data_IF_117388734016
#
_entry.id   IF_117388734016
#
_cell.length_a   1.000
_cell.length_b   1.000
_cell.length_c   1.000
_cell.angle_alpha   90.00
_cell.angle_beta   90.00
_cell.angle_gamma   90.00
#
_symmetry.space_group_name_H-M   'P 1'
#
loop_
_entity.id
_entity.type
_entity.pdbx_description
1 polymer ?
#
# COMPACT_ATOMS: atom_id res chain seq x y z
N UNK A 1 -18.93 57.19 19.85
CA UNK A 1 -19.07 56.16 20.68
C UNK A 1 -19.66 54.57 19.83
N UNK A 2 -18.92 53.86 19.66
CA UNK A 2 -18.79 52.52 20.98
C UNK A 2 -20.22 51.50 20.27
N UNK A 3 -20.28 50.48 19.55
CA UNK A 3 -19.48 49.32 20.43
C UNK A 3 -18.94 48.32 18.96
N UNK A 4 -17.81 47.97 19.19
CA UNK A 4 -17.38 46.63 18.78
C UNK A 4 -18.20 45.74 18.84
N UNK A 5 -17.74 44.67 18.23
CA UNK A 5 -18.67 43.16 18.48
C UNK A 5 -17.31 42.24 17.84
N UNK A 6 -16.18 42.07 17.83
CA UNK A 6 -15.43 41.08 17.69
C UNK A 6 -15.70 39.82 18.54
N UNK A 7 -16.23 38.97 17.60
CA UNK A 7 -16.15 37.47 17.72
C UNK A 7 -14.84 36.26 17.35
N UNK A 8 -14.27 35.91 18.94
CA UNK A 8 -13.39 35.64 19.06
C UNK A 8 -13.75 34.01 18.50
N UNK A 9 -13.87 33.77 17.65
CA UNK A 9 -13.71 32.12 17.89
C UNK A 9 -12.62 31.53 18.27
N UNK A 10 -12.86 30.66 19.61
CA UNK A 10 -11.53 30.27 19.84
C UNK A 10 -10.53 29.20 19.27
N UNK A 11 -10.05 29.21 19.10
CA UNK A 11 -9.13 27.95 18.06
C UNK A 11 -9.06 26.79 19.03
N UNK A 12 -10.34 25.80 18.71
CA UNK A 12 -9.98 24.64 19.01
C UNK A 12 -8.62 23.87 18.46
N UNK A 13 -7.42 23.62 18.78
CA UNK A 13 -6.65 22.99 18.25
C UNK A 13 -6.54 21.53 18.23
N UNK A 14 -7.04 21.40 16.89
CA UNK A 14 -6.98 20.55 16.45
C UNK A 14 -5.61 19.84 16.21
N UNK A 15 -5.04 18.91 17.43
CA UNK A 15 -4.09 17.95 16.97
C UNK A 15 -4.38 16.95 15.64
N UNK A 16 -3.63 17.71 15.02
CA UNK A 16 -3.78 16.79 13.46
C UNK A 16 -3.15 15.94 13.59
N UNK A 17 -2.74 14.90 14.15
CA UNK A 17 -2.00 13.56 13.60
C UNK A 17 -1.75 13.90 12.44
N UNK A 18 -0.53 14.08 11.94
CA UNK A 18 -0.43 14.20 10.81
C UNK A 18 -0.21 12.27 10.05
N UNK A 19 -1.33 11.95 9.45
CA UNK A 19 -1.60 11.04 8.87
C UNK A 19 -0.86 10.55 7.28
N UNK A 20 0.31 10.42 8.07
CA UNK A 20 1.66 10.01 7.01
C UNK A 20 1.18 8.76 6.44
N UNK A 21 0.75 8.78 5.25
CA UNK A 21 0.79 7.31 4.63
C UNK A 21 1.98 6.33 4.89
N UNK A 22 1.82 5.10 5.00
CA UNK A 22 3.00 4.32 5.73
C UNK A 22 3.61 3.80 4.33
N UNK A 23 4.60 4.71 4.43
CA UNK A 23 5.71 4.39 3.34
C UNK A 23 6.56 2.98 4.05
N UNK A 24 6.06 1.83 3.01
CA UNK A 24 6.40 0.57 3.17
C UNK A 24 8.14 0.20 3.26
N UNK A 25 8.89 0.12 5.02
CA UNK A 25 10.01 -0.15 4.70
C UNK A 25 10.70 -1.03 4.19
N UNK A 26 11.73 -1.65 3.15
CA UNK A 26 12.41 -2.29 2.53
C UNK A 26 11.26 -3.01 1.61
N UNK A 27 10.67 -2.32 0.66
CA UNK A 27 9.78 -2.66 -0.31
C UNK A 27 10.70 -3.94 -1.08
N UNK A 28 11.93 -2.94 -1.23
CA UNK A 28 13.00 -3.53 -2.23
C UNK A 28 13.95 -4.58 -1.82
N UNK A 29 13.94 -5.08 -0.74
CA UNK A 29 14.15 -6.10 0.50
C UNK A 29 13.49 -7.24 -0.05
N UNK A 30 14.07 -8.15 -0.24
CA UNK A 30 13.18 -9.31 0.05
C UNK A 30 13.79 -10.77 0.01
N UNK A 31 13.55 -11.51 1.06
CA UNK A 31 13.67 -12.57 2.00
C UNK A 31 13.15 -13.79 1.68
N UNK A 32 14.21 -14.56 0.82
CA UNK A 32 13.96 -15.97 0.33
C UNK A 32 14.66 -17.14 1.63
N UNK A 33 13.83 -18.13 1.68
CA UNK A 33 14.20 -19.45 2.23
C UNK A 33 15.51 -20.17 1.59
N UNK A 34 16.53 -20.47 2.22
CA UNK A 34 17.28 -21.46 1.59
C UNK A 34 17.79 -22.36 2.15
N UNK A 35 18.26 -23.27 1.26
CA UNK A 35 18.72 -24.66 2.07
C UNK A 35 19.94 -24.58 1.93
N UNK A 36 20.65 -24.00 1.58
CA UNK A 36 22.00 -23.51 2.13
C UNK A 36 22.61 -22.48 1.39
N UNK A 37 23.67 -22.19 1.34
CA UNK A 37 24.86 -21.31 0.82
C UNK A 37 25.28 -21.58 -0.52
N UNK A 38 25.66 -22.56 -0.68
CA UNK A 38 25.90 -22.91 -2.19
C UNK A 38 25.75 -22.32 -3.14
N UNK A 39 26.63 -22.05 -4.40
CA UNK A 39 26.30 -20.94 -4.94
C UNK A 39 25.15 -21.38 -6.37
N UNK A 40 24.55 -22.55 -6.48
CA UNK A 40 23.51 -23.13 -7.34
C UNK A 40 22.39 -22.56 -6.34
N UNK A 41 21.99 -22.70 -5.26
CA UNK A 41 20.75 -22.73 -4.02
C UNK A 41 20.93 -20.96 -4.30
N UNK A 42 21.94 -19.94 -3.92
CA UNK A 42 22.01 -18.92 -3.88
C UNK A 42 21.57 -18.03 -5.19
N UNK A 43 22.23 -18.75 -6.34
CA UNK A 43 21.59 -18.10 -7.79
C UNK A 43 19.84 -18.55 -7.63
N UNK A 44 19.49 -19.45 -7.45
CA UNK A 44 17.69 -19.99 -7.67
C UNK A 44 17.26 -19.10 -6.82
N UNK A 45 17.51 -19.21 -4.78
CA UNK A 45 16.89 -18.12 -4.29
C UNK A 45 16.70 -16.36 -4.63
N UNK A 46 17.91 -16.58 -5.78
CA UNK A 46 18.07 -15.00 -6.37
C UNK A 46 16.72 -14.64 -7.48
N UNK A 47 16.77 -15.61 -8.08
CA UNK A 47 15.80 -15.59 -9.03
C UNK A 47 14.35 -15.56 -8.38
N UNK A 48 13.92 -16.43 -7.19
CA UNK A 48 12.61 -16.41 -6.17
C UNK A 48 12.37 -15.00 -6.15
N UNK A 49 13.71 -14.50 -5.32
CA UNK A 49 14.23 -12.93 -4.99
C UNK A 49 13.02 -12.05 -6.14
N UNK A 50 13.91 -12.25 -7.27
CA UNK A 50 13.56 -11.10 -8.27
C UNK A 50 12.18 -11.23 -8.84
N UNK A 51 11.30 -12.85 -8.62
CA UNK A 51 9.76 -13.13 -8.69
C UNK A 51 9.06 -12.14 -7.87
N UNK A 52 9.65 -12.81 -6.49
CA UNK A 52 8.69 -12.18 -5.29
C UNK A 52 8.66 -10.48 -5.52
N UNK A 53 10.06 -9.92 -5.69
CA UNK A 53 10.00 -8.65 -5.89
C UNK A 53 9.11 -7.75 -7.20
N UNK A 54 9.20 -8.49 -8.05
CA UNK A 54 8.04 -8.38 -9.38
C UNK A 54 6.86 -8.15 -8.80
N UNK A 55 6.49 -9.08 -8.33
CA UNK A 55 5.18 -9.60 -7.99
C UNK A 55 4.34 -8.00 -6.42
N UNK A 56 5.59 -8.04 -5.84
CA UNK A 56 5.59 -7.05 -4.67
C UNK A 56 5.32 -5.81 -5.78
N UNK A 57 5.61 -5.32 -6.60
CA UNK A 57 5.87 -4.28 -7.39
C UNK A 57 5.01 -3.92 -8.40
N UNK A 58 4.21 -5.17 -8.70
CA UNK A 58 3.46 -4.95 -9.73
C UNK A 58 1.86 -5.60 -9.21
N UNK A 59 1.83 -6.31 -8.24
CA UNK A 59 0.50 -7.08 -7.97
C UNK A 59 0.26 -8.20 -9.03
N UNK A 60 1.02 -8.18 -9.95
CA UNK A 60 0.06 -9.44 -11.29
C UNK A 60 1.28 -10.68 -11.24
N UNK A 61 0.75 -11.68 -10.65
CA UNK A 61 1.35 -12.85 -10.45
C UNK A 61 2.23 -12.84 -11.51
N UNK A 62 1.46 -12.80 -12.58
CA UNK A 62 1.85 -13.31 -14.77
C UNK A 62 2.88 -12.23 -15.02
N UNK A 63 3.45 -11.40 -14.25
CA UNK A 63 4.38 -10.06 -13.82
C UNK A 63 5.80 -10.74 -13.97
N UNK A 64 6.04 -11.36 -13.40
CA UNK A 64 7.27 -12.15 -13.09
C UNK A 64 7.52 -12.89 -14.84
N UNK A 65 6.70 -13.44 -15.25
CA UNK A 65 6.92 -14.17 -16.50
C UNK A 65 6.92 -13.45 -17.76
N UNK A 66 6.46 -11.88 -17.34
CA UNK A 66 6.65 -11.07 -19.21
C UNK A 66 8.02 -11.47 -19.55
N UNK A 67 7.84 -11.39 -21.13
CA UNK A 67 8.84 -11.40 -21.56
C UNK A 67 10.18 -10.36 -22.04
N UNK A 68 9.22 -8.70 -21.39
CA UNK A 68 10.15 -7.42 -21.20
C UNK A 68 11.23 -7.87 -20.43
N UNK A 69 11.07 -9.24 -19.50
CA UNK A 69 11.96 -9.47 -18.62
C UNK A 69 12.78 -10.55 -18.39
N UNK A 70 13.01 -11.15 -19.88
CA UNK A 70 13.41 -12.19 -19.92
C UNK A 70 15.12 -11.67 -19.87
N UNK A 71 15.59 -11.18 -19.90
CA UNK A 71 16.86 -10.10 -19.81
C UNK A 71 17.09 -10.79 -18.26
N UNK A 72 16.31 -9.63 -17.85
CA UNK A 72 16.77 -9.51 -16.32
C UNK A 72 16.52 -10.76 -15.59
N UNK A 73 15.72 -11.75 -15.98
CA UNK A 73 15.85 -13.10 -15.42
C UNK A 73 16.79 -13.86 -15.43
N UNK A 74 17.64 -13.68 -16.57
CA UNK A 74 18.90 -14.73 -16.80
C UNK A 74 19.74 -13.70 -16.04
N UNK A 75 20.37 -12.19 -15.98
CA UNK A 75 21.23 -11.68 -15.13
C UNK A 75 20.53 -10.83 -14.08
N UNK A 76 20.11 -11.10 -12.83
CA UNK A 76 18.97 -10.75 -11.94
C UNK A 76 20.52 -9.47 -10.84
N UNK A 77 21.61 -9.83 -11.61
CA UNK A 77 22.99 -9.14 -10.70
C UNK A 77 22.89 -7.81 -11.28
N UNK A 78 22.29 -7.59 -12.29
CA UNK A 78 22.22 -6.08 -12.74
C UNK A 78 21.61 -5.00 -11.81
N UNK A 79 20.45 -5.29 -11.05
CA UNK A 79 19.68 -4.29 -10.57
C UNK A 79 19.87 -4.91 -8.78
N UNK A 80 20.44 -5.51 -8.31
CA UNK A 80 21.19 -5.64 -6.78
C UNK A 80 22.11 -5.03 -6.86
N UNK A 81 21.97 -4.50 -5.53
CA UNK A 81 22.64 -3.80 -5.07
C UNK A 81 23.55 -4.38 -3.81
N UNK A 82 22.93 -5.47 -3.07
CA UNK A 82 23.77 -6.23 -2.52
C UNK A 82 22.67 -7.83 -1.69
N UNK A 83 23.22 -8.40 -1.04
CA UNK A 83 22.80 -9.22 -0.67
C UNK A 83 23.86 -10.03 0.76
N UNK A 84 22.93 -11.08 1.77
CA UNK A 84 23.75 -11.49 2.72
C UNK A 84 22.91 -12.58 3.58
N UNK A 85 23.58 -13.10 4.42
CA UNK A 85 22.56 -14.21 5.31
C UNK A 85 21.96 -14.28 6.28
N UNK A 86 20.92 -14.29 6.88
CA UNK A 86 20.68 -14.44 7.86
C UNK A 86 20.31 -15.88 8.42
N UNK A 87 21.09 -16.10 9.64
CA UNK A 87 21.13 -17.38 10.07
C UNK A 87 20.25 -17.78 11.14
N UNK A 88 19.36 -18.77 10.59
CA UNK A 88 17.86 -19.36 11.57
C UNK A 88 17.92 -20.66 11.19
N UNK A 89 16.20 -21.16 11.74
CA UNK A 89 16.04 -22.15 10.95
C UNK A 89 14.47 -21.71 10.60
N UNK A 90 14.46 -21.39 9.08
CA UNK A 90 14.74 -21.70 7.62
C UNK A 90 16.00 -20.92 7.76
N UNK A 91 17.53 -20.75 7.24
CA UNK A 91 18.45 -19.86 6.83
C UNK A 91 18.09 -19.11 5.43
N UNK A 92 18.21 -17.35 5.26
CA UNK A 92 17.30 -16.75 4.69
C UNK A 92 18.52 -15.89 3.79
N UNK A 93 18.23 -15.99 2.86
CA UNK A 93 18.80 -15.29 1.80
C UNK A 93 18.34 -13.83 1.59
N UNK A 94 18.71 -12.81 2.14
CA UNK A 94 18.13 -11.24 2.26
C UNK A 94 18.96 -10.77 1.25
N UNK A 95 18.10 -10.41 -0.56
CA UNK A 95 18.55 -9.78 -1.51
C UNK A 95 18.20 -7.84 -1.26
N UNK A 96 18.86 -6.99 -1.64
CA UNK A 96 18.58 -5.72 -1.95
C UNK A 96 18.86 -5.33 -3.12
N UNK A 97 17.35 -4.89 -3.45
CA UNK A 97 17.67 -4.64 -5.06
C UNK A 97 17.63 -3.04 -5.05
N UNK A 98 18.54 -2.75 -5.97
CA UNK A 98 18.39 -0.96 -6.33
C UNK A 98 16.92 -0.20 -6.47
N UNK A 99 16.48 0.42 -6.27
CA UNK A 99 15.00 1.14 -6.48
C UNK A 99 14.76 1.72 -8.22
N UNK A 100 15.94 2.47 -8.40
CA UNK A 100 16.17 3.43 -9.50
C UNK A 100 16.22 2.07 -10.64
N UNK A 101 17.21 1.23 -10.99
CA UNK A 101 17.50 0.39 -11.59
C UNK A 101 16.06 -0.64 -12.21
N UNK A 102 15.68 -1.33 -10.45
CA UNK A 102 14.53 -2.09 -10.76
C UNK A 102 13.35 -1.25 -11.44
N UNK A 103 13.22 -0.14 -10.57
CA UNK A 103 11.58 0.29 -11.74
C UNK A 103 11.94 0.75 -13.13
N UNK A 104 13.02 1.05 -13.35
CA UNK A 104 13.56 1.47 -14.98
C UNK A 104 13.09 0.28 -15.52
N UNK A 105 13.68 -0.72 -15.31
CA UNK A 105 13.89 -2.03 -15.80
C UNK A 105 12.33 -2.44 -15.91
N UNK A 106 11.73 -2.60 -14.81
CA UNK A 106 10.04 -3.00 -14.90
C UNK A 106 9.22 -1.93 -16.09
N UNK A 107 9.22 -0.63 -15.98
CA UNK A 107 8.99 0.11 -16.62
C UNK A 107 9.20 -0.15 -18.24
N UNK A 108 10.36 -0.05 -18.35
CA UNK A 108 10.95 -0.69 -20.12
C UNK A 108 9.84 -1.83 -20.53
N UNK A 109 9.46 -2.93 -19.38
CA UNK A 109 9.07 -3.97 -19.67
C UNK A 109 7.85 -3.56 -19.39
N UNK A 110 7.18 -2.53 -19.75
CA UNK A 110 6.24 -2.13 -20.00
C UNK A 110 5.17 -2.65 -18.53
N UNK A 111 5.64 -2.96 -17.56
CA UNK A 111 4.32 -3.37 -16.40
C UNK A 111 4.60 -1.95 -15.86
N UNK A 112 3.42 -2.14 -14.94
CA UNK A 112 2.47 -0.89 -14.41
C UNK A 112 2.88 -1.42 -13.05
N UNK A 113 3.57 -0.37 -12.09
CA UNK A 113 3.94 -0.70 -10.79
C UNK A 113 3.40 0.37 -9.60
N UNK A 114 2.95 -0.62 -9.03
CA UNK A 114 2.67 -0.03 -7.03
C UNK A 114 3.78 0.12 -6.47
N UNK A 115 3.30 1.84 -6.04
CA UNK A 115 4.61 2.14 -5.59
C UNK A 115 4.61 1.48 -3.87
N UNK A 116 5.45 2.33 -2.82
CA UNK A 116 5.76 2.46 -1.66
C UNK A 116 4.62 2.75 -0.71
N UNK A 117 3.90 4.04 -1.36
CA UNK A 117 2.78 4.39 -0.75
C UNK A 117 1.67 3.27 -0.95
N UNK A 118 1.03 2.69 0.11
CA UNK A 118 0.23 1.59 0.06
C UNK A 118 -0.67 1.43 1.39
N UNK A 119 -1.65 1.20 1.33
CA UNK A 119 -3.06 1.33 2.04
C UNK A 119 -2.50 0.01 3.33
N UNK A 120 -2.63 0.96 4.45
CA UNK A 120 -2.34 0.53 5.68
C UNK A 120 -3.01 -0.79 6.02
N UNK A 121 -3.00 -2.07 6.24
CA UNK A 121 -4.21 -2.99 7.11
C UNK A 121 -4.27 -3.39 8.06
N UNK A 122 -5.16 -3.20 9.06
CA UNK A 122 -5.60 -3.93 10.13
C UNK A 122 -5.87 -5.18 10.33
N UNK A 123 -5.15 -6.05 10.52
CA UNK A 123 -5.47 -7.74 9.99
C UNK A 123 -5.75 -8.07 11.49
N UNK A 124 -7.48 -8.38 11.22
CA UNK A 124 -8.12 -9.48 12.58
C UNK A 124 -7.81 -10.64 12.28
N UNK A 125 -7.07 -11.52 13.12
CA UNK A 125 -6.87 -12.57 12.81
C UNK A 125 -6.84 -13.27 14.18
N UNK A 126 -8.14 -14.17 13.44
CA UNK A 126 -8.96 -15.42 14.47
C UNK A 126 -8.61 -16.92 13.55
N UNK A 127 -7.26 -17.27 14.63
CA UNK A 127 -7.49 -19.03 15.02
C UNK A 127 -8.14 -19.85 15.71
N UNK A 128 -9.11 -21.17 14.94
CA UNK A 128 -9.73 -22.11 15.50
C UNK A 128 -8.48 -23.11 16.35
N UNK A 129 -8.12 -23.45 17.18
CA UNK A 129 -7.59 -24.50 17.71
C UNK A 129 -8.53 -25.44 18.45
N UNK A 130 -8.31 -26.36 18.62
CA UNK A 130 -9.29 -27.38 19.98
C UNK A 130 -9.97 -26.88 21.05
N UNK A 131 -9.13 -26.15 21.58
CA UNK A 131 -9.62 -24.84 23.10
C UNK A 131 -9.89 -23.95 22.40
N UNK A 132 -10.24 -23.49 21.83
CA UNK A 132 -11.15 -22.21 21.07
C UNK A 132 -10.75 -21.75 20.11
N UNK A 133 -11.07 -20.45 20.03
CA UNK A 133 -10.71 -19.52 19.32
C UNK A 133 -10.28 -18.51 19.53
N UNK A 134 -8.96 -18.21 18.55
CA UNK A 134 -7.20 -17.14 19.50
C UNK A 134 -7.86 -16.26 18.81
N UNK A 135 -7.72 -14.38 18.76
CA UNK A 135 -7.18 -13.35 18.03
C UNK A 135 -5.65 -13.62 18.64
N UNK A 136 -4.85 -12.77 17.07
CA UNK A 136 -3.85 -12.98 17.11
C UNK A 136 -3.09 -11.76 17.58
N UNK A 137 -2.63 -11.29 18.50
CA UNK A 137 -1.82 -9.89 19.00
C UNK A 137 -0.84 -9.65 18.87
N UNK A 138 -0.60 -8.39 18.33
CA UNK A 138 0.39 -7.63 17.79
C UNK A 138 2.00 -8.32 18.20
N UNK A 139 2.15 -8.26 19.77
CA UNK A 139 2.96 -8.84 20.55
C UNK A 139 2.96 -10.35 20.66
N UNK A 140 2.33 -11.39 20.15
CA UNK A 140 2.68 -12.29 20.34
C UNK A 140 3.16 -13.27 19.35
N UNK A 141 3.68 -14.32 19.64
CA UNK A 141 4.65 -15.48 19.26
C UNK A 141 3.91 -16.13 17.78
N UNK A 142 2.88 -15.83 17.87
CA UNK A 142 2.00 -16.36 16.52
C UNK A 142 1.10 -15.15 15.62
N UNK A 143 1.62 -13.93 15.71
CA UNK A 143 1.56 -12.64 14.88
C UNK A 143 2.74 -12.34 13.64
N UNK A 144 3.89 -13.63 14.28
CA UNK A 144 4.93 -13.72 13.34
C UNK A 144 4.66 -14.42 12.11
N UNK A 145 4.09 -15.51 11.66
CA UNK A 145 4.22 -15.64 10.13
C UNK A 145 3.23 -14.58 9.78
N UNK A 146 2.17 -13.77 9.81
CA UNK A 146 1.71 -12.54 9.69
C UNK A 146 2.39 -11.61 8.69
N UNK A 147 3.54 -11.14 10.29
CA UNK A 147 3.89 -10.07 9.67
C UNK A 147 4.94 -10.49 8.24
N UNK A 148 6.15 -11.73 8.25
CA UNK A 148 6.74 -12.58 7.19
C UNK A 148 5.64 -12.42 6.31
N UNK A 149 4.64 -13.04 5.93
CA UNK A 149 3.82 -12.69 4.60
C UNK A 149 3.34 -11.88 4.50
N UNK A 150 3.11 -10.94 5.22
CA UNK A 150 2.57 -9.24 4.61
C UNK A 150 3.92 -8.70 4.13
N UNK A 151 5.45 -8.87 4.66
CA UNK A 151 6.44 -8.62 4.51
C UNK A 151 6.82 -8.93 3.26
N UNK A 152 6.80 -10.31 3.23
CA UNK A 152 7.28 -11.07 2.30
C UNK A 152 5.89 -10.71 0.90
N UNK A 153 5.15 -10.32 0.93
CA UNK A 153 4.02 -9.79 -0.31
C UNK A 153 3.45 -7.98 -0.52
N UNK A 154 4.99 -7.10 0.23
CA UNK A 154 5.18 -6.11 0.50
C UNK A 154 3.70 -5.41 0.82
N UNK A 155 3.43 -5.80 1.97
CA UNK A 155 1.99 -5.09 2.42
C UNK A 155 2.18 -4.86 4.20
N UNK A 156 2.10 -3.30 4.24
CA UNK A 156 1.64 -2.94 5.47
C UNK A 156 0.61 -3.23 6.29
N UNK A 157 1.37 -4.02 7.13
CA UNK A 157 -0.12 -4.88 7.98
C UNK A 157 0.46 -4.89 9.27
N UNK A 158 -0.49 -4.02 9.97
CA UNK A 158 -0.60 -4.06 11.44
C UNK A 158 -1.70 -5.01 12.15
N UNK A 159 -1.30 -5.31 14.02
CA UNK A 159 -2.18 -6.19 14.30
C UNK A 159 -2.53 -5.47 15.62
N UNK A 160 -3.97 -5.90 15.58
CA UNK A 160 -4.49 -5.19 16.87
C UNK A 160 -3.74 -5.90 18.34
N UNK A 161 -3.96 -5.37 19.60
CA UNK A 161 -2.84 -5.74 20.46
C UNK A 161 -3.53 -6.90 21.42
N UNK A 162 -4.58 -7.06 20.70
CA UNK A 162 -5.40 -8.47 21.12
C UNK A 162 -6.16 -8.05 23.18
N UNK A 163 -6.32 -7.08 23.17
CA UNK A 163 -6.88 -6.89 24.56
C UNK A 163 -8.31 -7.25 24.80
N UNK A 164 -8.59 -7.00 26.02
CA UNK A 164 -10.13 -7.83 26.99
C UNK A 164 -11.08 -7.41 25.68
N UNK A 165 -10.94 -6.20 25.29
CA UNK A 165 -12.05 -5.26 24.43
C UNK A 165 -12.17 -5.99 23.19
N UNK A 166 -10.98 -5.94 22.46
CA UNK A 166 -10.86 -6.87 21.34
C UNK A 166 -10.80 -8.11 21.43
N UNK A 167 -10.73 -8.79 22.11
CA UNK A 167 -10.94 -10.30 22.26
C UNK A 167 -12.82 -10.58 22.34
N UNK A 168 -13.65 -9.84 23.07
CA UNK A 168 -14.57 -10.14 23.29
C UNK A 168 -15.28 -9.70 21.58
N UNK A 169 -15.38 -9.16 21.17
CA UNK A 169 -15.38 -8.76 19.36
C UNK A 169 -15.17 -9.74 18.11
N UNK A 170 -13.83 -10.20 18.59
CA UNK A 170 -12.79 -11.37 17.65
C UNK A 170 -13.25 -12.70 17.59
N UNK A 171 -14.80 -12.88 17.34
CA UNK A 171 -15.34 -13.80 16.97
C UNK A 171 -15.82 -13.96 15.83
N UNK A 172 -15.82 -15.39 15.19
CA UNK A 172 -15.84 -15.97 13.94
C UNK A 172 -17.29 -15.83 13.43
N UNK A 173 -18.24 -15.43 13.78
CA UNK A 173 -19.85 -14.51 13.14
C UNK A 173 -19.11 -13.18 12.78
N UNK A 174 -18.27 -12.18 13.82
CA UNK A 174 -17.95 -11.35 13.47
C UNK A 174 -16.93 -10.98 12.42
N UNK A 175 -16.20 -11.45 12.41
CA UNK A 175 -15.23 -11.32 11.23
C UNK A 175 -15.50 -11.91 9.98
N UNK A 176 -16.53 -12.89 9.78
CA UNK A 176 -16.86 -14.07 8.61
C UNK A 176 -18.12 -12.87 8.17
N UNK A 177 -18.52 -12.00 9.27
CA UNK A 177 -19.90 -10.86 8.81
C UNK A 177 -19.23 -10.38 7.61
N UNK A 178 -20.36 -9.60 6.76
CA UNK A 178 -20.18 -8.78 5.80
C UNK A 178 -20.23 -7.39 5.93
N UNK A 179 -20.28 -6.81 7.27
CA UNK A 179 -20.50 -5.48 7.95
C UNK A 179 -19.35 -5.83 8.81
N UNK A 180 -18.25 -4.35 8.60
CA UNK A 180 -17.16 -4.68 9.57
C UNK A 180 -17.60 -3.40 10.71
N UNK A 181 -18.70 -3.73 11.20
CA UNK A 181 -19.04 -2.52 12.28
C UNK A 181 -18.86 -3.15 13.56
N UNK A 182 -18.90 -4.59 13.96
CA UNK A 182 -18.84 -4.60 15.01
C UNK A 182 -17.06 -5.08 15.53
N UNK A 183 -16.27 -4.84 14.43
CA UNK A 183 -14.97 -4.69 14.67
C UNK A 183 -14.42 -3.02 14.52
N UNK A 184 -15.47 -2.43 13.92
CA UNK A 184 -14.69 -0.88 13.53
C UNK A 184 -13.77 0.13 14.99
N UNK A 185 -15.35 0.07 15.92
CA UNK A 185 -15.01 0.66 17.18
C UNK A 185 -14.25 0.43 17.75
N UNK A 186 -13.13 -0.90 17.70
CA UNK A 186 -12.09 -1.53 18.34
C UNK A 186 -10.74 -0.88 16.95
N UNK A 187 -11.23 -0.72 16.17
CA UNK A 187 -9.65 -0.89 14.88
C UNK A 187 -9.91 0.77 15.33
N UNK A 188 -10.83 1.96 15.54
CA UNK A 188 -10.47 2.95 15.40
C UNK A 188 -9.39 3.37 15.81
N UNK A 189 -8.60 3.05 16.61
CA UNK A 189 -7.06 3.38 17.28
C UNK A 189 -6.13 3.36 16.59
N UNK A 190 -5.99 2.50 15.66
CA UNK A 190 -5.26 1.83 14.94
C UNK A 190 -4.86 2.66 13.58
N UNK A 191 -5.98 3.58 13.12
CA UNK A 191 -6.07 4.51 12.42
C UNK A 191 -5.31 4.05 10.42
N UNK A 192 -5.41 2.49 10.59
CA UNK A 192 -5.55 1.64 9.32
C UNK A 192 -6.16 2.24 7.96
N UNK A 193 -5.81 2.50 7.10
CA UNK A 193 -6.55 2.43 5.78
C UNK A 193 -7.66 1.38 5.56
N UNK A 194 -7.92 0.38 5.50
CA UNK A 194 -7.97 -0.56 5.38
C UNK A 194 -7.96 -1.82 6.72
N UNK A 195 -9.63 -2.37 6.64
CA UNK A 195 -9.48 -3.97 7.36
C UNK A 195 -9.33 -4.81 6.90
N UNK A 196 -8.32 -5.92 7.55
CA UNK A 196 -8.71 -7.49 7.47
C UNK A 196 -9.36 -8.13 8.12
N UNK A 197 -10.09 -8.86 8.06
CA UNK A 197 -11.06 -10.15 8.96
C UNK A 197 -10.36 -10.91 8.38
N UNK A 198 -9.82 -11.97 9.02
CA UNK A 198 -9.17 -13.47 8.65
C UNK A 198 -9.68 -14.53 9.96
N UNK A 199 -10.52 -15.28 9.39
CA UNK A 199 -10.74 -16.44 9.67
C UNK A 199 -10.05 -17.77 9.79
N UNK A 200 -9.48 -18.40 10.31
CA UNK A 200 -8.25 -19.38 9.89
C UNK A 200 -8.54 -20.50 11.08
N UNK A 201 -8.50 -22.09 10.37
CA UNK A 201 -8.70 -23.46 10.85
C UNK A 201 -8.42 -24.37 10.15
N UNK A 202 -8.04 -25.37 11.27
CA UNK A 202 -7.32 -26.74 10.64
C UNK A 202 -8.38 -27.55 10.67
N UNK A 203 -8.78 -27.96 9.11
CA UNK A 203 -9.60 -28.86 8.73
C UNK A 203 -8.81 -30.34 7.97
N UNK A 204 -9.40 -31.44 8.03
CA UNK A 204 -8.90 -32.15 7.68
C UNK A 204 -6.75 -32.59 7.06
N UNK A 205 -6.37 -32.09 8.22
CA UNK A 205 -4.95 -31.76 8.58
C UNK A 205 -4.55 -31.12 7.44
N UNK A 206 -5.36 -29.96 6.76
CA UNK A 206 -4.63 -28.56 6.51
C UNK A 206 -5.51 -27.35 6.99
N UNK A 207 -4.34 -26.08 6.89
CA UNK A 207 -4.90 -25.11 7.38
C UNK A 207 -5.93 -24.45 5.79
N UNK A 208 -7.24 -23.71 6.67
CA UNK A 208 -7.87 -23.01 5.60
C UNK A 208 -8.03 -21.49 6.48
N UNK A 209 -8.72 -20.78 6.07
CA UNK A 209 -9.02 -19.14 5.78
C UNK A 209 -10.34 -18.58 5.04
N UNK A 210 -10.80 -18.27 5.78
CA UNK A 210 -11.81 -17.47 5.22
C UNK A 210 -11.30 -15.66 5.07
N UNK A 211 -11.44 -14.56 4.21
CA UNK A 211 -10.91 -13.21 4.08
C UNK A 211 -12.30 -12.44 4.27
N UNK A 212 -12.38 -11.60 4.64
CA UNK A 212 -12.48 -10.43 4.23
C UNK A 212 -12.00 -8.83 4.29
N UNK A 213 -11.43 -7.99 3.34
CA UNK A 213 -10.77 -7.04 3.29
C UNK A 213 -12.34 -5.51 3.07
N UNK A 214 -11.83 -4.59 3.49
CA UNK A 214 -12.77 -3.71 3.69
C UNK A 214 -11.92 -2.25 3.83
N UNK A 215 -11.96 -1.85 2.55
CA UNK A 215 -11.00 -0.55 2.02
C UNK A 215 -12.09 0.88 1.47
N UNK A 216 -12.25 1.49 2.51
CA UNK A 216 -13.63 2.48 2.03
C UNK A 216 -14.37 1.99 2.01
N UNK A 217 -15.31 1.88 0.46
CA UNK A 217 -16.79 1.39 -0.03
C UNK A 217 -16.04 0.44 -0.63
N UNK A 218 -15.36 -0.18 -0.82
CA UNK A 218 -14.79 -0.96 -1.49
C UNK A 218 -14.76 -2.68 -0.73
N UNK A 219 -15.41 -3.84 -0.59
CA UNK A 219 -15.12 -5.38 0.11
C UNK A 219 -15.15 -6.05 -1.19
N UNK A 220 -13.94 -6.86 -0.53
CA UNK A 220 -13.44 -8.28 -0.84
C UNK A 220 -13.29 -9.34 -0.08
N UNK A 221 -13.95 -10.69 -0.52
CA UNK A 221 -13.63 -11.71 -0.01
C UNK A 221 -13.25 -12.97 -0.53
N UNK A 222 -12.92 -14.07 -0.17
CA UNK A 222 -12.66 -15.09 -0.42
C UNK A 222 -12.08 -16.39 0.48
N UNK A 223 -11.55 -17.27 -0.27
CA UNK A 223 -10.94 -18.39 1.25
C UNK A 223 -9.65 -18.56 -0.03
N UNK A 224 -8.51 -18.92 1.13
CA UNK A 224 -7.43 -20.06 0.87
C UNK A 224 -7.17 -20.93 1.78
N UNK A 225 -6.11 -21.97 1.10
CA UNK A 225 -5.85 -22.96 1.84
C UNK A 225 -4.22 -23.36 2.35
N UNK A 226 -3.93 -23.98 3.02
CA UNK A 226 -2.11 -24.17 2.82
C UNK A 226 -2.10 -25.02 3.85
N UNK A 227 -0.79 -25.69 3.82
CA UNK A 227 -0.01 -27.20 4.72
C UNK A 227 -0.48 -26.53 5.99
N UNK A 228 0.19 -25.31 6.51
CA UNK A 228 0.52 -25.11 8.02
C UNK A 228 -0.07 -23.23 8.00
N UNK A 229 -0.14 -22.60 9.08
CA UNK A 229 -0.70 -21.50 9.45
C UNK A 229 0.31 -20.32 9.03
N UNK A 230 1.84 -20.76 8.51
CA UNK A 230 2.50 -19.81 7.72
C UNK A 230 2.02 -19.76 6.70
N UNK A 231 1.83 -20.59 5.64
CA UNK A 231 1.16 -21.14 4.49
C UNK A 231 0.08 -20.67 3.80
N UNK A 232 -0.96 -20.40 5.16
CA UNK A 232 -2.22 -19.73 5.06
C UNK A 232 -2.34 -18.10 4.87
N UNK A 233 -1.17 -17.35 6.14
CA UNK A 233 -0.66 -16.72 6.21
C UNK A 233 -0.76 -15.94 4.75
N UNK A 234 0.52 -16.72 3.95
CA UNK A 234 1.27 -16.04 2.65
C UNK A 234 -0.04 -15.85 1.63
N UNK A 235 -0.64 -16.97 1.40
CA UNK A 235 -1.74 -17.11 0.72
C UNK A 235 -2.67 -16.19 0.91
N UNK A 236 -2.96 -15.33 1.65
CA UNK A 236 -4.35 -14.72 2.65
C UNK A 236 -3.50 -13.15 1.98
N UNK A 237 -2.30 -13.11 1.99
CA UNK A 237 -1.85 -11.81 1.85
C UNK A 237 -1.63 -11.58 0.79
N UNK A 238 -1.20 -12.43 -0.38
CA UNK A 238 -1.02 -12.86 -1.60
C UNK A 238 -2.70 -12.31 -2.37
N UNK A 239 -3.50 -12.69 -1.88
CA UNK A 239 -4.73 -12.76 -2.27
C UNK A 239 -5.30 -11.27 -2.13
N UNK A 240 -4.93 -10.72 -1.00
CA UNK A 240 -4.93 -9.19 -0.64
C UNK A 240 -4.60 -8.18 -1.31
N UNK A 241 -2.93 -8.50 -1.83
CA UNK A 241 -2.20 -8.20 -2.90
C UNK A 241 -2.76 -7.81 -4.65
N UNK A 242 -3.44 -8.95 -4.58
CA UNK A 242 -4.05 -9.23 -6.02
C UNK A 242 -4.91 -8.43 -6.30
N UNK A 243 -6.19 -8.12 -5.02
CA UNK A 243 -7.40 -7.48 -5.11
C UNK A 243 -6.82 -6.05 -5.29
N UNK A 244 -5.54 -5.57 -4.32
CA UNK A 244 -5.92 -3.70 -4.05
C UNK A 244 -4.94 -3.32 -5.02
N UNK A 245 -3.81 -4.39 -5.75
CA UNK A 245 -2.90 -3.61 -6.97
C UNK A 245 -3.38 -2.86 -8.17
N UNK A 246 -4.86 -3.36 -8.85
CA UNK A 246 -5.27 -2.97 -9.96
C UNK A 246 -5.33 -1.60 -9.57
N UNK A 247 -6.02 -0.95 -8.41
CA UNK A 247 -6.55 0.34 -7.91
C UNK A 247 -5.48 1.40 -7.76
N UNK A 248 -4.19 0.81 -7.32
CA UNK A 248 -2.93 1.49 -7.15
C UNK A 248 -1.41 1.69 -7.94
N UNK A 249 -1.41 0.48 -8.97
CA UNK A 249 -0.35 0.45 -9.91
C UNK A 249 -0.66 1.67 -10.96
N UNK A 250 0.22 2.24 -11.30
CA UNK A 250 0.72 3.28 -12.34
C UNK A 250 1.14 2.61 -13.59
N UNK A 251 0.56 2.46 -14.91
CA UNK A 251 0.42 2.10 -16.27
C UNK A 251 1.86 3.11 -16.71
N UNK A 252 2.86 2.26 -17.41
CA UNK A 252 3.90 2.89 -17.94
C UNK A 252 2.93 3.36 -19.65
N UNK A 253 3.59 5.07 -19.76
CA UNK A 253 2.77 5.39 -20.71
C UNK A 253 1.47 5.91 -21.11
N UNK A 254 0.34 4.72 -19.91
CA UNK A 254 -0.59 5.19 -20.27
C UNK A 254 -1.24 6.52 -19.40
N UNK A 255 -0.74 7.22 -19.28
CA UNK A 255 -0.88 8.51 -18.68
C UNK A 255 -1.50 9.52 -19.34
N UNK A 256 -2.84 9.48 -19.37
CA UNK A 256 -4.15 11.23 -19.92
C UNK A 256 -3.04 11.85 -18.76
N UNK A 257 -3.16 13.11 -19.54
CA UNK A 257 -2.20 14.29 -18.26
C UNK A 257 -3.68 14.74 -17.39
N UNK A 258 -3.77 14.72 -16.50
CA UNK A 258 -4.58 15.06 -15.45
C UNK A 258 -4.61 16.22 -14.98
N UNK A 259 -5.34 17.47 -14.92
CA UNK A 259 -5.05 18.46 -14.27
C UNK A 259 -5.57 18.32 -12.60
N UNK A 260 -4.91 18.16 -11.50
CA UNK A 260 -5.19 18.06 -10.21
C UNK A 260 -5.41 19.49 -9.63
N UNK A 261 -6.32 19.94 -8.55
CA UNK A 261 -6.27 21.30 -8.13
C UNK A 261 -6.52 20.69 -6.77
N UNK A 262 -5.89 21.43 -5.53
CA UNK A 262 -5.42 20.86 -4.47
C UNK A 262 -5.54 22.27 -3.87
N UNK A 263 -6.80 22.29 -2.27
CA UNK A 263 -6.88 23.26 -1.89
C UNK A 263 -6.70 23.27 -0.49
N UNK A 264 -7.20 24.19 0.47
CA UNK A 264 -6.16 24.20 1.87
C UNK A 264 -4.96 23.52 2.06
N UNK A 265 -4.10 24.35 1.09
CA UNK A 265 -2.49 23.75 1.04
C UNK A 265 -1.93 24.69 2.22
N UNK A 266 -0.80 23.85 2.80
CA UNK A 266 0.17 24.65 3.75
C UNK A 266 1.32 23.74 3.31
N UNK A 267 2.90 24.51 4.72
CA UNK A 267 3.62 24.10 4.02
C UNK A 267 4.11 22.33 4.37
N UNK A 268 3.70 22.08 5.37
CA UNK A 268 3.71 20.58 5.67
C UNK A 268 2.77 19.75 4.84
N UNK A 269 1.45 20.51 4.16
CA UNK A 269 1.09 19.36 3.11
C UNK A 269 1.73 19.43 2.00
N UNK A 270 2.18 20.62 1.65
CA UNK A 270 3.16 20.33 0.55
C UNK A 270 4.01 19.81 0.26
N UNK A 271 4.67 19.19 1.33
CA UNK A 271 6.06 18.17 1.36
C UNK A 271 5.23 16.60 1.25
N UNK A 272 3.90 16.20 1.81
CA UNK A 272 3.83 15.22 1.96
C UNK A 272 3.15 15.12 0.44
N UNK A 273 2.39 15.72 0.02
CA UNK A 273 1.04 15.72 -1.47
C UNK A 273 2.41 15.69 -2.48
N UNK A 274 3.64 16.08 -2.32
CA UNK A 274 4.42 15.95 -3.18
C UNK A 274 4.99 14.65 -3.46
N UNK A 275 5.39 14.06 -2.23
CA UNK A 275 5.87 12.73 -2.50
C UNK A 275 4.45 11.62 -3.42
N UNK A 276 3.52 11.69 -2.19
CA UNK A 276 2.17 11.12 -2.89
C UNK A 276 2.13 10.88 -4.35
N UNK A 277 2.41 12.02 -5.02
CA UNK A 277 2.13 12.49 -6.59
C UNK A 277 3.56 11.93 -6.98
N UNK A 278 4.60 11.98 -6.51
CA UNK A 278 5.86 11.39 -7.27
C UNK A 278 5.39 10.14 -8.57
N UNK A 279 5.00 9.28 -8.04
CA UNK A 279 4.47 7.86 -8.93
C UNK A 279 4.03 8.63 -10.00
N UNK A 280 3.38 9.72 -10.24
CA UNK A 280 2.03 10.60 -10.85
C UNK A 280 3.05 11.12 -11.74
N UNK A 281 4.59 11.74 -11.18
CA UNK A 281 5.32 12.38 -12.20
C UNK A 281 4.29 13.86 -11.80
N UNK A 282 4.17 14.60 -11.07
CA UNK A 282 3.45 15.73 -10.67
C UNK A 282 4.94 16.98 -11.33
N UNK A 283 3.94 17.72 -11.89
CA UNK A 283 4.09 19.32 -12.13
C UNK A 283 3.72 20.33 -11.83
N UNK A 284 4.19 21.23 -11.13
CA UNK A 284 3.51 22.54 -10.57
C UNK A 284 3.25 23.00 -11.85
N UNK A 285 2.46 23.54 -11.68
CA UNK A 285 1.68 24.06 -13.15
C UNK A 285 1.41 25.77 -12.28
N UNK A 286 0.51 25.94 -11.34
CA UNK A 286 0.06 27.16 -10.74
C UNK A 286 0.23 26.90 -8.98
N UNK A 287 0.41 28.17 -8.36
CA UNK A 287 -0.13 28.49 -6.89
C UNK A 287 -0.69 29.57 -6.42
N UNK A 288 -1.94 29.71 -6.24
CA UNK A 288 -2.32 30.64 -5.89
C UNK A 288 -3.40 31.04 -4.44
N UNK A 289 -2.74 31.62 -3.53
CA UNK A 289 -2.96 31.28 -2.11
C UNK A 289 -2.57 29.59 -1.55
N UNK A 290 -3.76 29.51 -0.97
CA UNK A 290 -3.88 28.14 -0.75
C UNK A 290 -4.54 27.00 -1.37
N UNK A 291 -4.64 27.41 -2.70
CA UNK A 291 -4.67 26.33 -4.01
C UNK A 291 -3.41 26.26 -4.94
N UNK A 292 -3.09 24.87 -5.22
CA UNK A 292 -2.16 24.42 -6.18
C UNK A 292 -2.42 23.49 -6.96
N UNK A 293 -2.63 24.03 -8.42
CA UNK A 293 -2.86 23.18 -9.64
C UNK A 293 -1.81 22.24 -9.92
N UNK A 294 -1.78 20.92 -9.96
CA UNK A 294 -0.65 20.03 -10.66
C UNK A 294 -0.90 19.43 -11.79
N UNK A 295 -0.06 19.26 -12.72
CA UNK A 295 -0.34 18.14 -14.06
C UNK A 295 0.52 17.01 -13.65
N UNK A 296 -0.30 16.05 -13.65
CA UNK A 296 -0.14 14.55 -13.29
C UNK A 296 -0.46 13.62 -14.54
N UNK A 297 0.25 12.39 -13.96
CA UNK A 297 0.37 11.64 -15.14
C UNK A 297 -0.55 10.40 -14.47
N UNK A 298 -1.93 9.97 -14.89
CA UNK A 298 -2.63 8.61 -14.35
C UNK A 298 -4.24 8.78 -14.65
N UNK A 299 -4.90 7.63 -14.24
CA UNK A 299 -6.20 7.80 -14.33
C UNK A 299 -6.97 8.91 -12.95
N UNK A 300 -8.39 9.32 -13.39
CA UNK A 300 -8.55 9.64 -11.73
C UNK A 300 -8.80 8.76 -11.11
N UNK A 301 -9.11 7.70 -11.40
CA UNK A 301 -9.78 6.62 -9.95
C UNK A 301 -8.08 6.23 -9.36
N UNK A 302 -7.38 6.17 -10.19
CA UNK A 302 -5.65 6.04 -9.28
C UNK A 302 -5.18 7.37 -8.47
N UNK A 303 -5.66 8.34 -8.95
CA UNK A 303 -5.14 9.90 -8.24
C UNK A 303 -6.12 9.69 -6.75
N UNK A 304 -7.49 9.76 -6.96
CA UNK A 304 -8.44 9.47 -6.11
C UNK A 304 -8.32 8.22 -4.88
N UNK A 305 -7.85 7.17 -5.51
CA UNK A 305 -7.08 6.15 -4.56
C UNK A 305 -6.31 6.38 -3.75
N UNK A 306 -5.15 6.82 -4.66
CA UNK A 306 -3.91 7.09 -3.95
C UNK A 306 -4.11 8.70 -2.74
N UNK A 307 -4.55 9.66 -3.23
CA UNK A 307 -5.38 10.43 -2.49
C UNK A 307 -5.97 10.39 -0.98
N UNK A 308 -7.02 9.55 -1.37
CA UNK A 308 -7.67 8.94 -0.15
C UNK A 308 -6.55 8.51 0.80
N UNK A 309 -5.55 7.55 0.22
CA UNK A 309 -4.97 6.78 2.02
C UNK A 309 -3.78 8.41 2.69
N UNK A 310 -4.30 9.46 2.05
CA UNK A 310 -3.73 11.09 3.21
C UNK A 310 -4.94 11.39 3.45
N UNK A 311 -5.87 11.21 3.42
CA UNK A 311 -7.65 11.83 3.83
C UNK A 311 -7.63 12.81 3.31
N UNK A 312 -7.77 12.95 1.89
CA UNK A 312 -8.09 14.08 1.03
C UNK A 312 -9.26 13.39 0.85
N UNK A 313 -9.95 14.78 0.85
CA UNK A 313 -11.41 14.71 0.13
C UNK A 313 -11.64 14.78 -0.87
N UNK A 314 -12.27 14.53 -2.25
CA UNK A 314 -12.76 15.57 -3.29
C UNK A 314 -13.75 16.18 -3.07
N UNK A 315 -13.54 17.32 -3.61
CA UNK A 315 -14.26 18.54 -3.86
C UNK A 315 -15.30 18.13 -5.11
N UNK A 316 -16.52 18.20 -5.56
CA UNK A 316 -17.32 18.24 -6.13
C UNK A 316 -17.08 19.20 -7.26
N UNK A 317 -16.89 19.39 -8.88
CA UNK A 317 -15.92 20.43 -9.92
C UNK A 317 -17.25 21.19 -9.71
N UNK A 318 -18.54 21.24 -9.12
CA UNK A 318 -19.86 22.12 -9.28
C UNK A 318 -19.39 22.85 -8.00
N UNK A 319 -18.70 22.25 -6.80
CA UNK A 319 -18.49 23.30 -5.28
C UNK A 319 -17.44 24.20 -5.48
N UNK A 320 -16.14 23.50 -7.00
CA UNK A 320 -15.20 24.44 -7.37
C UNK A 320 -15.18 25.79 -8.03
N UNK A 321 -15.27 26.84 -7.25
CA UNK A 321 -15.04 28.54 -7.23
C UNK A 321 -14.16 28.12 -9.21
N UNK A 322 -14.61 28.57 -10.35
CA UNK A 322 -13.64 28.85 -11.53
C UNK A 322 -12.39 28.28 -11.40
N UNK A 323 -11.80 28.03 -11.98
CA UNK A 323 -10.48 27.75 -12.11
C UNK A 323 -9.80 28.86 -12.91
N UNK A 324 -8.84 29.48 -12.31
CA UNK A 324 -8.42 30.71 -13.37
C UNK A 324 -7.95 30.32 -14.60
N UNK A 325 -8.01 30.47 -15.69
CA UNK A 325 -7.50 29.90 -16.77
C UNK A 325 -6.13 29.89 -17.29
N UNK A 326 -5.44 29.47 -17.39
CA UNK A 326 -3.70 29.16 -17.77
C UNK A 326 -3.52 30.90 -18.35
N UNK A 327 -2.90 31.44 -18.02
CA UNK A 327 -2.21 32.24 -18.37
C UNK A 327 -1.47 31.77 -19.94
N UNK A 328 -1.70 32.02 -21.14
CA UNK A 328 -0.89 31.97 -22.23
C UNK A 328 0.45 32.81 -22.53
N UNK A 329 1.47 32.99 -22.45
CA UNK A 329 2.27 33.60 -22.12
C UNK A 329 2.26 34.26 -23.74
N UNK A 330 2.07 35.33 -23.34
CA UNK A 330 1.72 36.59 -24.49
C UNK A 330 3.14 36.28 -25.60
N UNK A 331 2.73 35.85 -26.88
CA UNK A 331 3.84 36.04 -28.14
C UNK A 331 4.03 37.21 -28.02
N UNK A 332 5.29 37.98 -27.41
CA UNK A 332 5.70 38.85 -28.27
C UNK A 332 6.76 38.88 -29.41
N UNK A 333 6.25 39.89 -30.35
CA UNK A 333 6.63 39.83 -31.62
C UNK A 333 5.63 40.68 -32.53
N UNK A 334 5.30 41.76 -32.54
CA UNK A 334 5.26 42.47 -34.20
C UNK A 334 6.04 43.92 -33.87
N UNK A 335 6.97 43.40 -34.87
CA UNK A 335 7.94 44.89 -35.27
C UNK A 335 6.93 45.66 -36.19
N UNK A 336 6.69 47.11 -36.42
CA UNK A 336 5.89 48.08 -37.13
C UNK A 336 6.99 48.04 -38.48
N UNK A 337 6.98 47.78 -39.39
CA UNK A 337 7.65 47.97 -40.93
C UNK A 337 8.34 49.88 -40.94
#
# INVERSE_FOLDING_TARGET
MRFFKLLFVGGLSLVSLASQAETVKGLYQVREPVSSQAPEERDQATQRALATLVLRLTGDPKAAQSPGLAALRKDPQQIISQYGFDAGPPEVLKVDFDPASTEQALRRAGLSLWGADRPSILGWWLNDATEGSTLVGDRQASATPLRRAAQHRGLPLRLPLADLNEQIVATAPNLEGADPAPLRGASDRYNADALLAVHAREEGGQWQAKWRLWLGDQKEAGSVQGADQAAVADAVMLAVSERLAPRFVVKPGASSEQLLEVQGMNLERYAALGRLLEPFGARLQSVDGDRILYRVNGSAEQLKAQLSLARLQEVPADEAPASATPVQPAADGSAPA
#
